data_IF_600082380470
#
_entry.id   IF_600082380470
#
_cell.length_a   1.000
_cell.length_b   1.000
_cell.length_c   1.000
_cell.angle_alpha   90.00
_cell.angle_beta   90.00
_cell.angle_gamma   90.00
#
_symmetry.space_group_name_H-M   'P 1'
#
loop_
_entity.id
_entity.type
_entity.pdbx_description
1 polymer ?
#
# COMPACT_ATOMS: atom_id res chain seq x y z
N UNK A 1 14.16 -12.96 19.42
CA UNK A 1 13.96 -12.19 20.60
C UNK A 1 12.68 -13.64 20.83
N UNK A 2 11.47 -13.69 20.25
CA UNK A 2 10.77 -14.76 20.15
C UNK A 2 10.70 -16.19 19.60
N UNK A 3 11.60 -16.46 18.54
CA UNK A 3 12.43 -17.46 18.91
C UNK A 3 12.99 -18.20 19.92
N UNK A 4 13.91 -16.78 20.90
CA UNK A 4 14.98 -17.57 21.91
C UNK A 4 13.81 -17.80 22.99
N UNK A 5 12.85 -17.16 23.22
CA UNK A 5 11.39 -17.51 24.23
C UNK A 5 11.10 -18.87 23.81
N UNK A 6 10.71 -19.25 22.95
CA UNK A 6 9.68 -20.17 22.64
C UNK A 6 11.08 -21.29 22.72
N UNK A 7 12.33 -21.06 22.06
CA UNK A 7 13.32 -22.36 22.38
C UNK A 7 13.58 -22.54 24.32
N UNK A 8 13.16 -21.45 24.47
CA UNK A 8 13.22 -21.25 26.21
C UNK A 8 12.10 -22.48 27.42
N UNK A 9 11.27 -22.72 26.49
CA UNK A 9 9.84 -22.98 26.60
C UNK A 9 8.76 -22.01 27.31
N UNK A 10 9.52 -20.76 26.96
CA UNK A 10 8.12 -19.65 27.14
C UNK A 10 6.70 -19.71 26.01
N UNK A 11 5.75 -19.51 26.94
CA UNK A 11 4.53 -18.99 26.15
C UNK A 11 4.66 -17.50 25.60
N UNK A 12 4.43 -17.47 24.30
CA UNK A 12 5.05 -16.18 23.30
C UNK A 12 3.72 -16.49 22.69
N UNK A 13 2.93 -14.86 22.70
CA UNK A 13 2.00 -14.53 22.03
C UNK A 13 1.90 -12.91 21.45
N UNK A 14 1.53 -12.91 19.79
CA UNK A 14 1.31 -11.64 19.15
C UNK A 14 0.41 -10.47 20.02
N UNK A 15 0.32 -9.39 20.08
CA UNK A 15 -0.63 -9.02 20.77
C UNK A 15 -0.70 -7.76 19.21
N UNK A 16 -1.80 -7.78 18.87
CA UNK A 16 -2.13 -6.65 18.23
C UNK A 16 -2.04 -4.93 18.94
N UNK A 17 -2.09 -3.99 17.92
CA UNK A 17 -1.86 -2.80 19.14
C UNK A 17 -3.40 -2.41 19.41
N UNK A 18 -3.20 -2.58 21.00
CA UNK A 18 -4.46 -2.24 21.09
C UNK A 18 -5.24 -0.82 20.65
N UNK A 19 -6.35 -0.60 20.31
CA UNK A 19 -7.48 0.46 20.33
C UNK A 19 -7.19 1.76 21.31
N UNK A 20 -6.40 2.60 21.09
CA UNK A 20 -6.50 3.98 21.46
C UNK A 20 -7.19 4.26 22.59
N UNK A 21 -7.41 4.21 24.13
CA UNK A 21 -8.60 5.86 23.97
C UNK A 21 -7.93 7.00 24.09
N UNK A 22 -8.79 7.80 23.29
CA UNK A 22 -8.28 9.26 22.72
C UNK A 22 -8.00 10.26 24.24
N UNK A 23 -6.02 9.89 24.65
CA UNK A 23 -5.81 10.80 25.62
C UNK A 23 -5.22 12.77 25.41
N UNK A 24 -6.00 13.38 26.47
CA UNK A 24 -5.98 14.37 26.73
C UNK A 24 -4.55 14.42 27.59
N UNK A 25 -3.12 15.10 26.77
CA UNK A 25 -2.15 15.05 27.54
C UNK A 25 -0.73 14.54 27.85
N UNK A 26 -1.10 13.15 27.92
CA UNK A 26 -0.69 12.15 27.98
C UNK A 26 0.57 12.07 27.82
N UNK A 27 1.87 12.04 28.52
CA UNK A 27 3.15 11.68 27.93
C UNK A 27 3.14 10.15 27.92
N UNK A 28 3.70 9.74 25.97
CA UNK A 28 3.76 8.06 25.97
C UNK A 28 4.82 7.27 26.82
N UNK A 29 4.48 6.50 26.97
CA UNK A 29 5.73 5.73 27.90
C UNK A 29 5.55 4.04 27.50
N UNK A 30 6.68 3.39 26.99
CA UNK A 30 6.35 2.17 26.59
C UNK A 30 6.11 1.07 27.83
N UNK A 31 6.54 1.42 28.48
CA UNK A 31 5.58 0.65 30.59
C UNK A 31 4.26 0.42 30.20
N UNK A 32 3.35 1.72 29.58
CA UNK A 32 2.16 1.51 29.40
C UNK A 32 1.55 0.86 28.65
N UNK A 33 2.20 1.05 27.20
CA UNK A 33 1.53 -0.25 26.83
C UNK A 33 1.88 -1.94 26.87
N UNK A 34 3.05 -2.09 27.66
CA UNK A 34 3.60 -3.26 27.68
C UNK A 34 2.21 -3.88 28.91
N UNK A 35 1.63 -3.03 29.43
CA UNK A 35 0.75 -3.66 30.78
C UNK A 35 -0.71 -3.87 29.76
N UNK A 36 -0.96 -2.69 28.76
CA UNK A 36 -2.09 -3.02 28.03
C UNK A 36 -1.94 -4.42 26.90
N UNK A 37 -0.77 -4.54 26.59
CA UNK A 37 -0.47 -5.78 25.94
C UNK A 37 -0.62 -6.81 26.27
N UNK A 38 -0.30 -7.59 28.16
CA UNK A 38 -0.42 -7.85 28.70
C UNK A 38 -1.31 -8.59 29.40
N UNK A 39 -2.30 -7.34 29.53
CA UNK A 39 -3.72 -7.97 29.86
C UNK A 39 -4.66 -8.40 28.52
N UNK A 40 -4.35 -7.79 27.46
CA UNK A 40 -4.91 -8.27 26.41
C UNK A 40 -4.62 -9.35 26.00
N UNK A 41 -3.48 -9.81 26.15
CA UNK A 41 -2.90 -11.41 25.80
C UNK A 41 -3.72 -12.24 26.97
N UNK A 42 -3.23 -11.37 28.26
CA UNK A 42 -4.45 -12.43 29.18
C UNK A 42 -5.81 -12.72 29.19
N UNK A 43 -6.38 -11.84 28.76
CA UNK A 43 -7.80 -11.70 28.39
C UNK A 43 -8.27 -12.23 27.07
N UNK A 44 -6.93 -12.62 26.57
CA UNK A 44 -7.51 -13.13 25.00
C UNK A 44 -7.85 -14.91 24.75
N UNK A 45 -8.59 -15.40 24.39
CA UNK A 45 -9.08 -16.72 24.39
C UNK A 45 -8.55 -17.31 23.28
N UNK A 46 -8.03 -16.61 22.68
CA UNK A 46 -7.97 -17.11 20.91
C UNK A 46 -6.70 -16.56 20.89
N UNK A 47 -5.15 -15.98 21.16
CA UNK A 47 -3.87 -15.10 21.02
C UNK A 47 -3.83 -15.30 20.00
N UNK A 48 -3.39 -14.66 18.74
CA UNK A 48 -2.51 -15.04 18.08
C UNK A 48 -1.14 -15.34 17.76
N UNK A 49 -0.66 -16.66 17.23
CA UNK A 49 0.56 -17.40 17.64
C UNK A 49 1.88 -16.68 16.53
N UNK A 50 3.04 -16.42 17.42
CA UNK A 50 3.72 -15.60 16.55
C UNK A 50 4.48 -16.16 15.68
N UNK A 51 5.12 -15.16 14.51
CA UNK A 51 5.43 -15.77 12.77
C UNK A 51 6.29 -16.35 13.37
N UNK A 52 6.40 -17.64 12.61
CA UNK A 52 7.53 -18.82 12.00
C UNK A 52 8.54 -17.93 11.26
N UNK A 53 9.87 -18.34 11.87
CA UNK A 53 11.34 -17.80 10.79
C UNK A 53 11.39 -19.42 9.50
N UNK A 54 12.42 -18.99 8.78
CA UNK A 54 12.59 -20.00 7.77
C UNK A 54 12.11 -19.69 6.41
N UNK A 55 11.35 -20.11 5.42
CA UNK A 55 10.83 -20.21 4.46
C UNK A 55 10.18 -18.63 4.08
N UNK A 56 9.20 -18.18 5.67
CA UNK A 56 8.49 -17.17 5.24
C UNK A 56 9.50 -15.63 5.76
N UNK A 57 10.46 -16.07 6.81
CA UNK A 57 11.69 -14.82 6.68
C UNK A 57 12.14 -14.53 5.12
N UNK A 58 12.48 -15.79 5.09
CA UNK A 58 13.37 -15.88 3.08
C UNK A 58 12.49 -15.05 1.99
N UNK A 59 10.94 -15.14 2.36
CA UNK A 59 10.11 -14.41 1.69
C UNK A 59 9.71 -13.04 2.09
N UNK A 60 10.11 -12.98 3.30
CA UNK A 60 9.88 -11.26 4.03
C UNK A 60 10.81 -10.41 3.11
N UNK A 61 12.21 -10.53 3.33
CA UNK A 61 13.38 -10.27 2.97
C UNK A 61 13.04 -9.29 1.79
N UNK A 62 12.57 -9.58 0.77
CA UNK A 62 12.31 -9.59 -0.52
C UNK A 62 11.53 -8.36 -0.60
N UNK A 63 10.36 -8.11 -0.45
CA UNK A 63 9.46 -7.23 -0.54
C UNK A 63 9.60 -6.07 0.24
N UNK A 64 10.24 -6.03 1.29
CA UNK A 64 10.84 -5.28 1.83
C UNK A 64 11.86 -4.36 1.41
N UNK A 65 13.11 -5.38 0.82
CA UNK A 65 13.95 -4.59 0.34
C UNK A 65 13.32 -4.30 -1.16
N UNK A 66 12.62 -4.63 -2.09
CA UNK A 66 11.68 -4.29 -3.12
C UNK A 66 11.07 -2.73 -2.88
N UNK A 67 10.21 -2.54 -1.67
CA UNK A 67 9.56 -1.32 -1.40
C UNK A 67 10.55 -0.27 -0.98
N UNK A 68 11.35 -0.43 -0.45
CA UNK A 68 12.67 0.86 -0.10
C UNK A 68 13.06 0.96 -1.63
N UNK A 69 13.18 -0.29 -2.31
CA UNK A 69 14.18 0.70 -4.33
C UNK A 69 12.94 1.04 -4.93
N UNK A 70 11.94 1.06 -4.36
CA UNK A 70 10.56 1.78 -5.11
C UNK A 70 10.37 3.25 -4.27
N UNK A 71 10.75 3.21 -3.20
CA UNK A 71 10.53 4.56 -2.46
C UNK A 71 11.92 5.43 -2.60
N UNK A 72 12.70 4.72 -2.73
CA UNK A 72 14.36 5.42 -3.07
C UNK A 72 14.05 5.94 -4.70
N UNK A 73 13.35 5.05 -5.65
CA UNK A 73 13.09 5.57 -6.79
C UNK A 73 12.47 6.84 -7.37
N UNK A 74 10.82 6.74 -6.57
CA UNK A 74 10.28 7.83 -6.25
C UNK A 74 10.84 9.29 -5.85
N UNK A 75 11.55 9.15 -4.53
CA UNK A 75 13.02 9.99 -3.99
C UNK A 75 13.93 10.40 -5.10
N UNK A 76 14.25 9.95 -5.74
CA UNK A 76 15.00 10.26 -7.34
C UNK A 76 14.41 10.94 -8.36
N UNK A 77 13.12 10.30 -8.70
CA UNK A 77 12.59 11.29 -9.56
C UNK A 77 12.37 12.54 -9.24
N UNK A 78 11.97 12.72 -8.17
CA UNK A 78 11.72 13.59 -7.61
C UNK A 78 12.45 14.95 -7.28
N UNK A 79 13.72 14.26 -6.89
CA UNK A 79 14.49 14.77 -6.92
C UNK A 79 15.28 15.17 -8.55
N UNK A 80 15.49 14.59 -9.56
CA UNK A 80 15.45 14.55 -11.29
C UNK A 80 14.81 15.87 -11.66
N UNK A 81 13.41 15.79 -11.25
CA UNK A 81 12.64 16.98 -11.54
C UNK A 81 12.93 18.07 -11.07
N UNK A 82 13.60 18.22 -9.44
CA UNK A 82 13.72 19.66 -9.44
C UNK A 82 15.11 19.98 -10.09
N UNK A 83 16.18 19.04 -10.12
CA UNK A 83 17.20 19.27 -10.72
C UNK A 83 16.92 20.02 -12.03
N UNK A 84 15.96 19.64 -13.30
CA UNK A 84 15.40 20.04 -14.31
C UNK A 84 14.90 21.44 -14.25
N UNK A 85 14.09 21.39 -13.06
CA UNK A 85 13.55 23.13 -13.21
C UNK A 85 14.34 23.52 -12.81
N UNK A 86 15.27 23.99 -12.02
CA UNK A 86 16.74 24.68 -11.55
C UNK A 86 18.04 24.50 -12.74
N UNK A 87 17.83 23.53 -13.91
CA UNK A 87 18.72 23.51 -15.09
C UNK A 87 19.04 25.04 -15.72
N UNK A 88 20.03 25.29 -16.12
CA UNK A 88 19.94 26.40 -17.41
C UNK A 88 18.48 26.39 -18.40
N UNK A 89 18.39 27.64 -18.94
CA UNK A 89 17.09 27.88 -19.96
C UNK A 89 17.19 26.56 -21.29
N UNK A 90 18.25 26.53 -22.00
CA UNK A 90 18.58 26.09 -23.00
C UNK A 90 18.22 24.03 -22.31
N UNK A 91 18.86 23.42 -21.50
CA UNK A 91 18.53 22.48 -20.86
C UNK A 91 17.33 22.05 -20.52
N UNK A 92 16.65 23.15 -19.88
CA UNK A 92 15.60 23.20 -19.26
C UNK A 92 14.22 23.04 -20.70
N UNK A 93 14.47 23.86 -21.25
CA UNK A 93 13.39 23.60 -22.70
C UNK A 93 13.94 22.55 -23.70
N UNK A 94 14.93 22.03 -23.77
CA UNK A 94 14.85 20.39 -23.87
C UNK A 94 14.00 19.29 -23.39
N UNK A 95 14.51 19.31 -21.97
CA UNK A 95 13.86 18.41 -21.40
C UNK A 95 13.09 18.16 -20.67
N UNK A 96 12.41 19.57 -20.65
CA UNK A 96 10.68 19.75 -20.30
C UNK A 96 9.98 19.09 -20.71
N UNK A 97 9.73 18.85 -22.12
CA UNK A 97 8.69 18.43 -23.17
C UNK A 97 8.63 17.26 -23.11
N UNK A 98 9.21 16.50 -22.94
CA UNK A 98 9.45 15.29 -22.58
C UNK A 98 9.16 14.55 -21.52
N UNK A 99 8.16 13.33 -22.09
CA UNK A 99 7.85 11.88 -20.44
C UNK A 99 8.77 12.11 -20.04
N UNK A 100 8.44 11.33 -18.62
CA UNK A 100 9.05 10.94 -17.22
C UNK A 100 10.18 10.28 -18.03
N UNK A 101 9.44 9.42 -18.82
CA UNK A 101 10.57 7.90 -19.33
C UNK A 101 11.89 8.31 -19.81
N UNK A 102 11.17 9.30 -20.84
CA UNK A 102 12.76 9.77 -22.26
C UNK A 102 13.48 10.99 -21.05
N UNK A 103 12.77 11.63 -20.36
CA UNK A 103 13.69 12.48 -19.05
C UNK A 103 14.56 11.70 -18.50
N UNK A 104 14.30 10.51 -18.10
CA UNK A 104 14.87 9.51 -17.44
C UNK A 104 16.34 8.94 -18.38
N UNK A 105 15.79 8.51 -19.45
CA UNK A 105 16.85 8.03 -20.61
C UNK A 105 18.06 9.24 -21.30
N UNK A 106 17.28 10.40 -21.04
CA UNK A 106 17.75 11.51 -22.31
C UNK A 106 18.68 11.71 -21.04
N UNK A 107 18.67 12.06 -19.74
CA UNK A 107 19.82 12.22 -18.71
C UNK A 107 20.86 11.50 -18.04
N UNK A 108 19.96 10.21 -18.27
CA UNK A 108 21.24 8.68 -17.98
C UNK A 108 21.96 8.99 -19.10
N UNK A 109 21.98 9.43 -20.32
CA UNK A 109 23.27 9.44 -21.23
C UNK A 109 23.24 10.96 -21.88
N UNK A 110 23.78 12.12 -21.38
CA UNK A 110 23.70 13.15 -21.73
C UNK A 110 24.41 13.50 -23.31
N UNK A 111 24.33 14.45 -24.04
CA UNK A 111 25.36 13.72 -25.20
C UNK A 111 26.08 15.02 -24.73
N UNK A 112 27.44 14.80 -25.84
CA UNK A 112 28.64 15.58 -25.55
C UNK A 112 28.49 16.97 -26.15
N UNK A 113 28.63 18.25 -24.92
CA UNK A 113 28.46 19.24 -25.47
C UNK A 113 30.15 19.99 -25.50
N UNK A 114 30.83 20.18 -26.41
CA UNK A 114 32.20 21.20 -26.65
C UNK A 114 31.70 22.91 -26.15
N UNK A 115 32.50 23.20 -25.36
CA UNK A 115 32.65 24.89 -24.56
C UNK A 115 31.45 24.88 -24.32
N UNK A 116 31.10 24.34 -22.78
CA UNK A 116 30.17 25.04 -21.90
C UNK A 116 30.65 25.62 -20.56
N UNK A 117 29.94 26.45 -20.34
CA UNK A 117 29.97 27.33 -18.75
C UNK A 117 29.94 26.21 -18.00
N UNK A 118 30.24 26.92 -16.46
CA UNK A 118 30.70 26.35 -15.31
C UNK A 118 29.17 25.60 -14.92
N UNK A 119 28.11 26.10 -15.02
CA UNK A 119 26.91 25.65 -14.71
C UNK A 119 26.33 24.99 -15.52
N UNK A 120 26.72 24.47 -16.75
CA UNK A 120 25.98 23.41 -17.41
C UNK A 120 27.09 22.02 -16.93
N UNK A 121 28.64 22.31 -17.30
CA UNK A 121 29.90 21.28 -16.28
C UNK A 121 29.13 20.85 -15.46
N UNK A 122 28.70 21.51 -14.20
CA UNK A 122 28.04 20.33 -13.00
C UNK A 122 26.79 20.21 -12.90
N UNK A 123 25.83 20.90 -13.94
CA UNK A 123 24.20 20.60 -14.25
C UNK A 123 24.41 18.98 -14.75
N UNK A 124 24.93 18.86 -15.84
CA UNK A 124 24.73 17.37 -16.71
C UNK A 124 24.84 16.54 -15.73
N UNK A 125 26.61 16.43 -15.01
CA UNK A 125 26.66 15.10 -14.35
C UNK A 125 25.54 14.79 -13.06
N UNK A 126 25.58 15.89 -13.03
CA UNK A 126 23.97 15.41 -11.23
C UNK A 126 22.58 15.17 -12.03
N UNK A 127 22.43 15.55 -13.16
CA UNK A 127 21.32 14.88 -13.86
C UNK A 127 22.00 13.38 -14.75
N UNK A 128 23.18 13.01 -14.27
CA UNK A 128 23.46 11.85 -15.20
C UNK A 128 23.18 10.64 -13.72
N UNK A 129 23.93 11.28 -13.07
CA UNK A 129 24.00 10.82 -12.21
C UNK A 129 22.97 10.04 -11.04
N UNK A 130 22.14 10.97 -11.20
CA UNK A 130 20.66 10.79 -10.46
C UNK A 130 19.67 10.08 -11.68
N UNK A 131 19.97 10.32 -13.09
CA UNK A 131 18.89 9.70 -14.04
C UNK A 131 19.53 7.82 -13.96
N UNK A 132 20.84 7.76 -14.04
CA UNK A 132 21.45 6.59 -13.31
C UNK A 132 20.91 5.51 -12.25
N UNK A 133 20.85 6.14 -10.82
CA UNK A 133 20.70 5.92 -9.79
C UNK A 133 19.00 5.13 -10.19
N UNK A 134 18.15 6.32 -10.82
CA UNK A 134 17.02 5.86 -10.77
C UNK A 134 16.53 4.50 -11.87
N UNK A 135 17.78 3.86 -13.05
CA UNK A 135 17.75 3.33 -13.52
C UNK A 135 18.00 2.02 -12.85
N UNK A 136 19.07 2.11 -12.05
CA UNK A 136 19.51 1.66 -11.11
C UNK A 136 18.27 0.76 -9.75
N UNK A 137 17.49 1.27 -9.85
CA UNK A 137 17.10 0.81 -8.61
C UNK A 137 15.39 0.62 -9.22
N UNK A 138 15.10 1.04 -10.29
CA UNK A 138 14.03 0.34 -11.08
C UNK A 138 14.70 -0.93 -11.52
N UNK A 139 15.75 -1.05 -12.09
CA UNK A 139 16.33 -2.97 -12.78
C UNK A 139 16.02 -3.72 -11.31
N UNK A 140 16.75 -2.85 -10.27
CA UNK A 140 16.54 -3.48 -8.90
C UNK A 140 15.41 -4.24 -8.15
N UNK A 141 14.46 -3.18 -8.14
CA UNK A 141 13.15 -3.38 -8.22
C UNK A 141 12.40 -4.87 -9.07
N UNK A 142 12.52 -4.63 -10.09
CA UNK A 142 12.28 -5.45 -10.87
C UNK A 142 12.53 -7.31 -10.58
N UNK A 143 14.64 -7.23 -10.97
CA UNK A 143 15.09 -7.87 -10.40
C UNK A 143 13.96 -9.04 -9.26
N UNK A 144 13.83 -8.11 -8.01
CA UNK A 144 13.26 -8.40 -6.64
C UNK A 144 11.82 -9.08 -6.99
N UNK A 145 11.13 -8.27 -7.92
CA UNK A 145 9.92 -8.80 -8.09
C UNK A 145 9.70 -9.94 -9.18
N UNK A 146 10.63 -10.47 -9.70
CA UNK A 146 10.94 -11.46 -10.73
C UNK A 146 11.08 -12.90 -9.42
N UNK A 147 12.12 -12.26 -8.38
CA UNK A 147 12.79 -13.60 -7.42
C UNK A 147 11.12 -13.78 -6.64
N UNK A 148 10.42 -12.90 -5.82
CA UNK A 148 8.95 -12.96 -5.67
C UNK A 148 8.08 -13.64 -6.07
N UNK A 149 7.94 -13.51 -7.61
CA UNK A 149 7.27 -13.72 -8.38
C UNK A 149 7.56 -15.75 -8.34
N UNK A 150 8.73 -15.95 -8.60
CA UNK A 150 9.05 -17.62 -8.71
C UNK A 150 8.78 -17.84 -6.95
N UNK A 151 9.03 -17.36 -5.86
CA UNK A 151 9.12 -18.20 -5.04
C UNK A 151 7.44 -18.65 -4.51
N UNK A 152 6.68 -17.24 -4.98
CA UNK A 152 5.62 -17.34 -4.68
C UNK A 152 4.74 -18.89 -5.48
N UNK A 153 5.09 -18.66 -6.59
CA UNK A 153 4.98 -19.39 -7.44
C UNK A 153 5.33 -21.13 -7.08
N UNK A 154 5.94 -21.21 -6.71
CA UNK A 154 6.95 -22.41 -5.80
C UNK A 154 5.86 -22.71 -4.78
N UNK A 155 5.85 -21.97 -3.98
CA UNK A 155 5.08 -22.03 -2.45
C UNK A 155 3.55 -22.42 -2.27
N UNK A 156 2.80 -21.31 -3.33
CA UNK A 156 1.34 -21.35 -3.33
C UNK A 156 1.18 -20.69 -4.82
N UNK A 157 1.40 -21.33 -6.27
CA UNK A 157 0.52 -21.20 -7.19
C UNK A 157 -1.08 -20.48 -7.43
N UNK A 158 -1.59 -21.47 -6.16
CA UNK A 158 -2.87 -21.48 -6.11
C UNK A 158 -3.26 -19.58 -5.78
N UNK A 159 -2.73 -19.31 -5.21
CA UNK A 159 -2.68 -17.64 -5.15
C UNK A 159 -3.04 -16.59 -6.19
N UNK A 160 -1.95 -17.09 -7.00
CA UNK A 160 -1.81 -16.19 -8.55
C UNK A 160 -3.22 -16.71 -9.24
N UNK A 161 -3.52 -17.30 -9.00
CA UNK A 161 -5.10 -17.77 -9.39
C UNK A 161 -6.27 -17.24 -9.73
N UNK A 162 -6.00 -16.03 -8.35
CA UNK A 162 -7.38 -15.73 -7.62
C UNK A 162 -6.94 -14.26 -8.47
N UNK A 163 -8.13 -13.33 -8.65
CA UNK A 163 -8.59 -12.43 -9.25
C UNK A 163 -8.22 -11.39 -8.53
N UNK A 164 -7.07 -10.47 -9.33
CA UNK A 164 -6.61 -9.45 -8.25
C UNK A 164 -5.55 -9.65 -7.35
N UNK A 165 -5.15 -11.05 -7.21
CA UNK A 165 -3.58 -10.89 -6.76
C UNK A 165 -2.70 -11.24 -7.93
N UNK A 166 -1.70 -10.63 -7.44
CA UNK A 166 -0.02 -10.57 -8.00
C UNK A 166 1.10 -10.96 -7.04
N UNK A 167 1.98 -10.97 -7.49
CA UNK A 167 3.11 -11.78 -7.04
C UNK A 167 4.04 -10.71 -5.34
N UNK A 168 3.27 -9.41 -5.50
CA UNK A 168 3.84 -8.54 -4.68
C UNK A 168 2.44 -9.09 -3.17
N UNK A 169 1.22 -8.90 -3.64
CA UNK A 169 -0.07 -8.94 -2.57
C UNK A 169 0.20 -10.30 -2.18
N UNK A 170 -0.18 -11.51 -2.99
CA UNK A 170 0.22 -13.20 -2.55
C UNK A 170 1.60 -13.10 -1.46
N UNK A 171 2.60 -12.85 -2.03
CA UNK A 171 4.00 -12.85 -0.71
C UNK A 171 3.35 -11.89 0.33
N UNK A 172 2.84 -10.65 0.50
CA UNK A 172 2.43 -9.98 1.44
C UNK A 172 1.62 -11.11 2.13
N UNK A 173 0.14 -11.86 1.68
CA UNK A 173 -0.37 -12.60 2.71
C UNK A 173 0.27 -13.43 2.71
N UNK A 174 1.04 -14.27 2.30
CA UNK A 174 2.03 -15.35 3.02
C UNK A 174 2.63 -15.04 4.15
N UNK A 175 3.40 -13.71 3.99
CA UNK A 175 4.30 -13.11 5.10
C UNK A 175 3.95 -13.13 6.31
N UNK A 176 2.68 -11.94 5.85
CA UNK A 176 1.12 -12.04 7.28
C UNK A 176 0.68 -12.74 7.74
N UNK A 177 0.13 -14.07 6.86
CA UNK A 177 -0.53 -15.03 7.47
C UNK A 177 0.37 -15.78 8.35
N UNK A 178 1.71 -16.35 7.79
CA UNK A 178 2.42 -17.04 8.22
C UNK A 178 2.13 -18.38 8.03
N UNK A 179 1.23 -19.62 9.00
CA UNK A 179 1.94 -20.66 8.83
C UNK A 179 0.16 -21.34 9.43
N UNK A 180 -0.41 -22.49 9.36
CA UNK A 180 -1.57 -22.69 10.10
C UNK A 180 -1.79 -22.97 11.40
N UNK A 181 -2.99 -22.61 11.66
CA UNK A 181 -3.01 -22.49 12.98
C UNK A 181 -2.92 -20.75 13.76
N UNK A 182 -2.07 -19.96 13.12
CA UNK A 182 -1.65 -18.64 13.79
C UNK A 182 -2.99 -17.48 13.98
N UNK A 183 -3.97 -18.03 12.98
CA UNK A 183 -5.67 -17.34 13.18
C UNK A 183 -6.24 -18.70 13.91
N UNK A 184 -7.20 -18.33 14.24
CA UNK A 184 -8.40 -18.87 14.84
C UNK A 184 -9.55 -19.15 13.37
N UNK A 185 -9.63 -18.11 12.56
CA UNK A 185 -10.46 -18.38 11.80
C UNK A 185 -9.85 -17.20 10.42
N UNK A 186 -10.56 -17.03 8.96
CA UNK A 186 -10.57 -16.24 7.80
C UNK A 186 -11.05 -15.23 8.55
N UNK A 187 -12.40 -14.81 8.95
CA UNK A 187 -12.43 -13.54 9.56
C UNK A 187 -11.48 -12.50 10.64
N UNK A 188 -10.48 -13.59 11.10
CA UNK A 188 -10.31 -12.47 12.29
C UNK A 188 -8.77 -12.54 11.49
N UNK A 189 -8.26 -12.83 10.21
CA UNK A 189 -6.88 -12.73 9.56
C UNK A 189 -7.56 -11.43 8.92
N UNK A 190 -9.07 -11.39 8.34
CA UNK A 190 -9.95 -9.73 7.65
C UNK A 190 -9.34 -9.24 8.76
N UNK A 191 -9.54 -9.19 9.70
CA UNK A 191 -9.48 -8.32 10.77
C UNK A 191 -8.53 -7.71 11.39
N UNK A 192 -7.34 -8.46 11.20
CA UNK A 192 -5.73 -8.38 11.14
C UNK A 192 -5.36 -7.47 9.73
N UNK A 193 -5.80 -7.83 8.83
CA UNK A 193 -5.07 -7.81 7.44
C UNK A 193 -6.48 -5.86 7.82
N UNK A 194 -7.34 -5.73 8.05
CA UNK A 194 -7.95 -4.31 7.89
C UNK A 194 -8.92 -4.50 6.89
N UNK A 195 -9.74 -5.67 6.49
CA UNK A 195 -10.01 -6.30 5.42
C UNK A 195 -11.73 -6.16 5.81
N UNK A 196 -11.55 -6.69 6.84
CA UNK A 196 -13.08 -7.17 7.44
C UNK A 196 -14.11 -6.15 7.51
N UNK A 197 -15.31 -6.11 7.08
CA UNK A 197 -16.18 -5.44 7.36
C UNK A 197 -16.66 -4.76 8.40
N UNK A 198 -16.78 -3.59 8.97
CA UNK A 198 -17.24 -3.44 10.15
C UNK A 198 -18.99 -2.72 9.81
N UNK A 199 -19.43 -3.19 10.49
CA UNK A 199 -20.95 -2.34 10.39
C UNK A 199 -21.09 -0.92 10.86
N UNK A 200 -21.74 -0.31 10.13
CA UNK A 200 -21.77 1.14 10.33
C UNK A 200 -23.26 1.79 10.69
N UNK A 201 -23.86 1.10 11.04
CA UNK A 201 -25.16 1.40 11.28
C UNK A 201 -25.89 0.88 13.03
N UNK A 202 -26.95 1.22 13.68
CA UNK A 202 -27.95 1.09 15.03
C UNK A 202 -28.75 0.55 14.63
N UNK A 203 -29.08 0.73 13.54
CA UNK A 203 -30.95 0.29 13.01
C UNK A 203 -30.79 -0.60 11.92
N UNK A 204 -32.16 -0.63 11.80
CA UNK A 204 -32.61 -1.55 10.60
C UNK A 204 -32.07 -1.53 8.90
N UNK A 205 -30.94 -0.73 8.71
CA UNK A 205 -30.08 -0.35 7.30
C UNK A 205 -28.62 -1.36 7.91
N UNK A 206 -28.56 -2.49 6.58
CA UNK A 206 -27.07 -2.97 6.68
C UNK A 206 -26.05 -2.21 5.94
N UNK A 207 -25.42 -1.46 6.66
CA UNK A 207 -24.07 -0.56 5.73
C UNK A 207 -23.04 -0.92 6.79
N UNK A 208 -21.67 -1.36 5.73
CA UNK A 208 -20.72 -1.35 6.34
C UNK A 208 -19.00 -0.60 6.31
N UNK A 209 -18.41 -0.51 6.82
CA UNK A 209 -17.51 0.49 6.35
C UNK A 209 -15.82 -0.82 6.32
N UNK A 210 -15.24 -0.11 5.63
CA UNK A 210 -13.50 -0.58 5.83
C UNK A 210 -13.33 -0.47 6.86
N UNK A 211 -12.75 -1.13 7.66
CA UNK A 211 -11.68 -1.41 8.83
C UNK A 211 -10.60 -0.33 8.50
N UNK A 212 -10.35 0.89 8.60
CA UNK A 212 -9.14 1.51 8.76
C UNK A 212 -7.86 1.41 9.61
N UNK A 213 -8.23 0.12 10.32
CA UNK A 213 -7.05 0.06 10.92
C UNK A 213 -6.27 -0.70 10.30
N UNK A 214 -4.92 -0.43 10.38
CA UNK A 214 -3.20 -1.09 9.03
C UNK A 214 -2.45 -0.93 9.64
N UNK A 215 -2.01 -2.02 9.92
CA UNK A 215 -0.29 -2.27 10.43
C UNK A 215 0.59 -1.93 8.98
N UNK A 216 1.76 -1.16 9.70
CA UNK A 216 2.73 -0.39 8.66
C UNK A 216 3.22 -1.04 7.57
N UNK A 217 2.68 -1.94 7.99
CA UNK A 217 3.99 -3.35 6.61
C UNK A 217 2.52 -3.76 5.27
N UNK A 218 1.46 -3.21 5.41
CA UNK A 218 0.57 -3.90 4.64
C UNK A 218 0.62 -2.66 3.36
N UNK A 219 0.04 -3.41 2.28
CA UNK A 219 -0.20 -1.92 1.00
C UNK A 219 -1.65 -2.70 0.71
N UNK A 220 -2.31 -1.13 0.29
CA UNK A 220 -3.51 -1.09 0.24
C UNK A 220 -4.48 -1.90 -0.56
N UNK A 221 -5.75 -2.08 0.14
CA UNK A 221 -6.70 -3.14 -0.74
C UNK A 221 -6.82 -2.54 -1.93
N UNK A 222 -7.16 -3.06 -3.24
CA UNK A 222 -7.26 -2.17 -4.26
C UNK A 222 -8.92 -1.97 -4.11
N UNK A 223 -9.20 -0.87 -4.90
CA UNK A 223 -10.27 0.03 -4.44
C UNK A 223 -11.45 -1.03 -5.45
N UNK A 224 -12.48 -1.26 -4.86
CA UNK A 224 -13.14 -1.98 -5.60
C UNK A 224 -13.77 -0.80 -6.15
N UNK A 225 -14.19 -0.50 -7.40
CA UNK A 225 -14.98 0.81 -7.57
C UNK A 225 -16.12 0.00 -8.26
N UNK A 226 -17.54 0.19 -7.78
CA UNK A 226 -18.65 -0.22 -8.09
C UNK A 226 -18.90 -0.06 -9.73
N UNK A 227 -18.85 -0.63 -10.58
CA UNK A 227 -19.52 -0.20 -12.07
C UNK A 227 -20.81 0.41 -12.02
N UNK A 228 -20.64 1.44 -12.14
CA UNK A 228 -22.37 1.93 -12.37
C UNK A 228 -23.32 1.19 -12.78
N UNK A 229 -23.91 0.30 -12.57
CA UNK A 229 -25.12 -0.18 -12.92
C UNK A 229 -25.64 0.48 -14.28
N UNK A 230 -26.42 -0.29 -15.17
CA UNK A 230 -27.48 -0.04 -15.86
C UNK A 230 -27.97 1.55 -15.42
N UNK A 231 -28.25 2.42 -15.93
CA UNK A 231 -29.20 3.74 -15.96
C UNK A 231 -30.37 3.15 -15.97
N UNK A 232 -30.77 2.91 -14.89
CA UNK A 232 -32.66 2.60 -15.28
C UNK A 232 -33.24 3.70 -16.12
N UNK A 233 -34.51 3.63 -16.83
CA UNK A 233 -34.97 4.01 -17.72
C UNK A 233 -35.97 4.98 -17.11
N UNK A 234 -35.69 6.23 -17.55
CA UNK A 234 -36.15 7.93 -17.31
C UNK A 234 -37.95 7.24 -17.48
N UNK A 235 -38.51 6.87 -16.44
CA UNK A 235 -40.39 6.90 -16.53
C UNK A 235 -40.31 8.22 -17.16
N UNK A 236 -41.66 8.66 -18.32
CA UNK A 236 -42.34 10.00 -18.40
C UNK A 236 -42.84 10.33 -17.57
N UNK A 237 -42.70 12.07 -16.96
CA UNK A 237 -43.73 12.34 -16.51
C UNK A 237 -44.75 12.44 -16.85
N UNK A 238 -45.61 11.55 -15.79
CA UNK A 238 -47.28 12.25 -15.85
C UNK A 238 -47.44 13.61 -15.88
N UNK A 239 -47.78 14.34 -17.18
CA UNK A 239 -48.30 15.45 -17.62
C UNK A 239 -49.51 15.28 -16.55
N UNK A 240 -50.22 15.83 -15.82
CA UNK A 240 -51.25 16.93 -14.94
C UNK A 240 -52.15 17.39 -15.94
N UNK A 241 -53.12 17.33 -16.63
CA UNK A 241 -54.13 18.49 -17.57
C UNK A 241 -54.72 19.28 -16.35
N UNK A 242 -54.74 20.60 -17.14
CA UNK A 242 -55.21 21.88 -16.12
C UNK A 242 -56.57 21.61 -16.19
N UNK A 243 -57.22 22.00 -14.75
CA UNK A 243 -58.66 21.93 -14.56
C UNK A 243 -59.14 23.23 -14.86
N UNK A 244 -60.36 22.87 -16.06
CA UNK A 244 -61.37 24.23 -16.45
C UNK A 244 -62.47 23.75 -15.46
N UNK A 245 -62.54 25.68 -15.61
CA UNK A 245 -63.61 26.71 -14.38
C UNK A 245 -64.39 26.32 -15.08
N UNK A 246 -65.53 25.92 -14.59
CA UNK A 246 -67.33 26.38 -15.32
C UNK A 246 -67.75 26.20 -13.61
N UNK A 247 -68.19 27.33 -13.17
CA UNK A 247 -69.48 27.72 -13.22
C UNK A 247 -71.19 26.76 -12.45
N UNK A 248 -71.43 27.16 -11.58
CA UNK A 248 -72.56 26.95 -11.02
C UNK A 248 -73.48 27.44 -11.00
N UNK A 249 -74.68 27.73 -11.71
CA UNK A 249 -75.95 28.69 -11.99
C UNK A 249 -76.95 28.38 -10.90
N UNK A 250 -77.65 29.06 -10.27
CA UNK A 250 -78.61 29.51 -9.53
C UNK A 250 -79.48 28.95 -7.91
#
# INVERSE_FOLDING_TARGET
MAAFLEASGEKVVEVCRPKRPAQRGGRKTDALDAIRAAREALTSEHPILPRQRGEREALRVLPTTRRSAVSATTAAINHLKVLIVSAPDDLRSEIRSMSSKAQISHCANPRERPSQNLEHRMTIPALRSTAQRIQTLRAEAKTLEEEITALVNDVRPDLMEQIGVGAISAAQVLVSWSHPGRFRSEAAFATFAGTAPIPASSGLTNRHRLNQWRPSTQPSAPHHHPRPGPRRPRHPRLHRPPHLRGQVPT
#
